data_IF_603780642075
#
_entry.id   IF_603780642075
#
_cell.length_a   1.000
_cell.length_b   1.000
_cell.length_c   1.000
_cell.angle_alpha   90.00
_cell.angle_beta   90.00
_cell.angle_gamma   90.00
#
_symmetry.space_group_name_H-M   'P 1'
#
loop_
_entity.id
_entity.type
_entity.pdbx_description
1 polymer ?
#
# COMPACT_ATOMS: atom_id res chain seq x y z
N UNK A 1 25.53 10.42 -0.61
CA UNK A 1 24.18 10.73 -0.52
C UNK A 1 23.77 11.41 0.33
N UNK A 2 22.85 12.39 0.10
CA UNK A 2 22.18 12.81 1.37
C UNK A 2 21.26 11.72 1.60
N UNK A 3 21.17 12.03 2.93
CA UNK A 3 20.65 11.34 4.01
C UNK A 3 18.69 11.00 4.21
N UNK A 4 17.99 12.04 3.50
CA UNK A 4 16.74 11.92 3.34
C UNK A 4 16.44 11.35 1.79
N UNK A 5 17.41 11.46 0.67
CA UNK A 5 17.19 10.91 -0.37
C UNK A 5 17.59 9.54 -0.23
N UNK A 6 18.71 9.12 0.62
CA UNK A 6 18.52 7.43 0.82
C UNK A 6 17.58 7.19 1.75
N UNK A 7 16.51 8.11 2.01
CA UNK A 7 15.55 7.33 2.72
C UNK A 7 13.85 7.53 1.83
N UNK A 8 13.86 8.15 1.22
CA UNK A 8 13.29 8.22 -0.08
C UNK A 8 13.39 6.93 -0.88
N UNK A 9 14.72 6.90 -1.59
CA UNK A 9 15.18 5.68 -2.28
C UNK A 9 14.86 4.50 -1.68
N UNK A 10 15.36 4.65 -0.11
CA UNK A 10 15.01 3.20 0.44
C UNK A 10 13.59 2.93 0.66
N UNK A 11 13.01 4.18 0.96
CA UNK A 11 11.22 3.72 0.85
C UNK A 11 10.59 3.10 -0.72
N UNK A 12 11.47 3.61 -1.31
CA UNK A 12 10.78 3.27 -2.80
C UNK A 12 11.17 2.52 -3.79
N UNK A 13 12.21 1.39 -2.98
CA UNK A 13 12.92 0.21 -3.50
C UNK A 13 12.01 -1.16 -3.15
N UNK A 14 11.55 -1.90 -3.87
CA UNK A 14 10.59 -3.31 -3.12
C UNK A 14 11.07 -4.19 -2.19
N UNK A 15 12.75 -3.89 -2.25
CA UNK A 15 13.37 -4.62 -1.15
C UNK A 15 14.73 -3.71 -0.59
N UNK A 16 14.05 -2.99 0.75
CA UNK A 16 14.60 -2.21 1.69
C UNK A 16 14.49 -3.53 2.65
N UNK A 17 15.71 -4.55 2.79
CA UNK A 17 15.56 -4.69 3.96
C UNK A 17 15.43 -4.18 5.62
N UNK A 18 15.17 -4.53 6.35
CA UNK A 18 15.26 -4.27 7.93
C UNK A 18 16.32 -3.15 8.06
N UNK A 19 16.15 -1.78 8.39
CA UNK A 19 17.06 -1.18 9.42
C UNK A 19 17.47 -1.74 10.40
N UNK A 20 18.48 -2.24 9.97
CA UNK A 20 19.51 -2.91 11.31
C UNK A 20 20.35 -3.82 10.54
N UNK A 21 21.64 -4.14 10.73
CA UNK A 21 23.06 -4.62 10.92
C UNK A 21 23.66 -4.84 9.00
N UNK A 22 24.07 -3.61 8.96
CA UNK A 22 25.76 -4.34 8.07
C UNK A 22 26.93 -3.69 9.38
N UNK A 23 27.17 -3.91 9.80
CA UNK A 23 28.31 -3.40 10.49
C UNK A 23 29.79 -3.76 9.95
N UNK A 24 30.33 -2.23 9.94
CA UNK A 24 31.57 -2.13 10.42
C UNK A 24 32.25 -0.60 9.70
N UNK A 25 32.41 -0.13 10.83
CA UNK A 25 33.85 1.03 10.69
C UNK A 25 33.41 2.51 11.14
N UNK A 26 33.48 2.93 12.01
CA UNK A 26 33.50 4.45 12.40
C UNK A 26 31.68 4.90 13.09
N UNK A 27 31.42 5.28 13.55
CA UNK A 27 30.31 5.94 14.57
C UNK A 27 30.05 7.18 14.52
N UNK A 28 29.54 7.95 13.87
CA UNK A 28 28.39 8.96 13.87
C UNK A 28 27.35 8.76 14.07
N UNK A 29 26.89 8.37 15.41
CA UNK A 29 25.09 8.01 15.85
C UNK A 29 24.10 9.25 15.35
N UNK A 30 24.01 9.91 14.46
CA UNK A 30 23.32 10.73 14.14
C UNK A 30 22.05 9.60 13.76
N UNK A 31 21.16 9.48 14.64
CA UNK A 31 19.77 8.89 14.29
C UNK A 31 18.62 10.05 14.07
N UNK A 32 18.11 10.28 12.71
CA UNK A 32 17.34 11.40 12.84
C UNK A 32 16.28 10.88 13.23
N UNK A 33 15.18 11.16 13.76
CA UNK A 33 13.76 11.05 14.47
C UNK A 33 12.57 11.38 13.16
N UNK A 34 11.99 10.52 13.12
CA UNK A 34 10.56 11.09 12.71
C UNK A 34 9.95 12.01 12.18
N UNK A 35 9.97 12.80 13.24
CA UNK A 35 10.30 14.15 13.34
C UNK A 35 10.87 15.31 12.46
N UNK A 36 12.25 14.73 12.67
CA UNK A 36 13.26 15.56 12.20
C UNK A 36 13.17 15.58 10.25
N UNK A 37 12.77 13.97 10.08
CA UNK A 37 12.52 14.36 9.02
C UNK A 37 11.36 14.67 8.12
N UNK A 38 10.05 15.33 8.93
CA UNK A 38 9.20 15.61 8.70
C UNK A 38 9.48 16.99 8.58
N UNK A 39 10.14 17.78 9.45
CA UNK A 39 10.19 18.70 9.67
C UNK A 39 11.33 19.52 8.43
N UNK A 40 12.29 19.01 8.37
CA UNK A 40 13.13 19.73 6.80
C UNK A 40 12.17 19.29 5.74
N UNK A 41 11.50 18.54 5.46
CA UNK A 41 10.59 18.21 4.47
C UNK A 41 9.50 19.35 4.45
N UNK A 42 9.04 19.65 5.31
CA UNK A 42 8.15 20.70 5.62
C UNK A 42 8.60 22.39 4.87
N UNK A 43 10.00 22.65 5.59
CA UNK A 43 10.77 23.84 5.57
C UNK A 43 11.17 24.24 4.05
N UNK A 44 11.18 23.00 3.16
CA UNK A 44 11.88 22.90 1.94
C UNK A 44 10.92 23.14 0.72
N UNK A 45 9.59 22.77 0.85
CA UNK A 45 8.91 22.80 -0.53
C UNK A 45 7.81 23.41 -0.46
N UNK A 46 7.01 24.81 -0.16
CA UNK A 46 5.71 25.12 -0.73
C UNK A 46 5.42 25.20 -2.27
N UNK A 47 6.29 25.05 -3.21
CA UNK A 47 6.07 24.96 -4.82
C UNK A 47 5.76 23.37 -4.96
N UNK A 48 6.13 22.34 -4.13
CA UNK A 48 5.34 21.14 -4.31
C UNK A 48 4.55 20.32 -3.45
N UNK A 49 3.95 21.18 -2.43
CA UNK A 49 3.02 20.89 -0.85
C UNK A 49 2.31 20.06 -1.75
N UNK A 50 1.36 19.54 -1.99
CA UNK A 50 0.33 18.52 -2.94
C UNK A 50 1.42 17.16 -2.84
N UNK A 51 1.95 17.01 -3.76
CA UNK A 51 3.01 15.82 -4.07
C UNK A 51 4.26 15.74 -2.77
N UNK A 52 4.49 16.57 -1.52
CA UNK A 52 4.33 16.27 -0.29
C UNK A 52 3.89 15.89 0.59
N UNK A 53 3.11 15.99 0.56
CA UNK A 53 1.87 15.59 1.22
C UNK A 53 1.19 13.87 0.36
N UNK A 54 1.41 13.56 -0.54
CA UNK A 54 1.62 12.44 -1.16
C UNK A 54 2.23 11.75 -0.32
N UNK A 55 3.42 11.82 -0.54
CA UNK A 55 4.77 10.86 0.25
C UNK A 55 4.65 10.86 1.93
N UNK A 56 4.13 12.19 2.46
CA UNK A 56 3.55 11.61 3.93
C UNK A 56 2.40 10.93 4.66
N UNK A 57 1.58 10.93 3.62
CA UNK A 57 0.44 10.02 3.73
C UNK A 57 1.11 8.57 3.07
N UNK A 58 1.87 8.26 2.23
CA UNK A 58 2.70 7.34 2.07
C UNK A 58 3.22 6.23 3.32
N UNK A 59 4.35 7.20 3.38
CA UNK A 59 5.08 6.56 4.14
C UNK A 59 5.05 7.07 6.26
N UNK A 60 4.57 8.13 6.09
CA UNK A 60 4.32 8.70 7.81
C UNK A 60 2.37 8.07 8.42
N UNK A 61 2.61 7.10 9.12
CA UNK A 61 1.21 6.67 9.36
C UNK A 61 0.46 7.44 10.47
N UNK A 62 1.45 9.11 10.94
CA UNK A 62 0.64 10.05 11.50
C UNK A 62 0.58 11.18 11.54
N UNK A 63 -0.12 11.73 10.43
CA UNK A 63 -0.28 12.64 9.71
C UNK A 63 -1.64 13.00 9.21
N UNK A 64 -2.83 12.41 10.31
CA UNK A 64 -4.40 12.87 9.55
C UNK A 64 -4.18 14.50 9.09
N UNK A 65 -3.95 15.10 9.62
CA UNK A 65 -3.88 16.51 8.62
C UNK A 65 -3.29 16.42 7.61
N UNK A 66 -2.54 15.69 6.73
CA UNK A 66 -1.86 16.04 5.79
C UNK A 66 -3.08 14.83 4.66
N UNK A 67 -3.77 14.13 5.20
CA UNK A 67 -4.79 13.38 4.26
C UNK A 67 -6.12 14.24 4.46
N UNK A 68 -6.31 15.03 5.08
CA UNK A 68 -7.54 15.62 5.38
C UNK A 68 -7.17 16.79 4.16
N UNK A 69 -5.91 17.59 4.23
CA UNK A 69 -5.93 18.47 3.15
C UNK A 69 -5.68 17.59 1.82
N UNK A 70 -5.26 16.11 1.82
CA UNK A 70 -5.28 15.73 0.46
C UNK A 70 -6.87 15.60 -0.29
N UNK A 71 -7.53 15.12 1.03
CA UNK A 71 -8.61 14.90 0.69
C UNK A 71 -9.71 15.88 0.23
N UNK A 72 -9.22 16.92 0.68
CA UNK A 72 -10.03 18.41 0.67
C UNK A 72 -9.61 18.57 -1.18
N UNK A 73 -8.28 18.83 -1.45
CA UNK A 73 -7.81 18.85 -2.78
C UNK A 73 -8.99 17.77 -3.81
N UNK A 74 -8.78 16.49 -3.39
CA UNK A 74 -9.35 15.70 -4.89
C UNK A 74 -10.69 15.66 -4.63
N UNK A 75 -11.34 16.17 -3.05
CA UNK A 75 -13.06 16.42 -3.55
C UNK A 75 -13.30 17.49 -3.90
N UNK A 76 -12.47 18.65 -3.89
CA UNK A 76 -12.90 20.02 -5.08
C UNK A 76 -12.77 19.77 -6.29
N UNK A 77 -12.19 18.70 -7.17
CA UNK A 77 -12.01 17.93 -7.99
C UNK A 77 -13.07 17.11 -8.72
N UNK A 78 -13.90 16.55 -7.61
CA UNK A 78 -15.12 15.71 -8.06
C UNK A 78 -16.41 16.64 -7.36
N UNK A 79 -16.24 17.75 -7.55
CA UNK A 79 -17.33 18.11 -7.45
C UNK A 79 -18.60 18.23 -8.32
N UNK A 80 -18.53 18.74 -9.20
CA UNK A 80 -19.63 17.80 -10.45
C UNK A 80 -20.15 16.92 -10.57
N UNK A 81 -19.53 15.46 -9.78
CA UNK A 81 -20.42 14.20 -9.88
C UNK A 81 -21.00 14.51 -8.65
N UNK A 82 -21.09 15.29 -7.60
CA UNK A 82 -21.85 15.03 -6.58
C UNK A 82 -21.26 14.86 -5.06
N UNK A 83 -21.48 15.10 -4.00
CA UNK A 83 -20.94 15.41 -2.87
C UNK A 83 -20.95 13.57 -2.43
N UNK A 84 -21.56 12.83 -2.35
CA UNK A 84 -21.36 11.43 -2.19
C UNK A 84 -20.30 10.81 -3.11
N UNK A 85 -20.61 10.43 -4.28
CA UNK A 85 -19.72 10.34 -5.28
C UNK A 85 -18.22 10.67 -5.14
N UNK A 86 -18.17 12.15 -4.70
CA UNK A 86 -16.82 12.51 -4.34
C UNK A 86 -16.14 12.18 -3.54
N UNK A 87 -16.91 12.01 -2.09
CA UNK A 87 -16.46 10.93 -0.70
C UNK A 87 -15.76 9.91 -1.56
N UNK A 88 -16.42 8.70 -2.30
CA UNK A 88 -16.24 7.96 -2.46
C UNK A 88 -14.76 7.77 -3.57
N UNK A 89 -14.73 8.62 -4.59
CA UNK A 89 -13.89 8.70 -5.51
C UNK A 89 -12.29 9.30 -4.82
N UNK A 90 -12.74 10.12 -3.76
CA UNK A 90 -11.70 10.36 -3.15
C UNK A 90 -10.77 9.62 -2.25
N UNK A 91 -11.97 8.77 -1.54
CA UNK A 91 -10.99 7.36 -0.88
C UNK A 91 -10.48 6.53 -2.12
N UNK A 92 -10.90 6.27 -2.86
CA UNK A 92 -10.11 5.58 -4.02
C UNK A 92 -8.76 5.99 -4.53
N UNK A 93 -8.48 7.51 -4.74
CA UNK A 93 -7.68 7.99 -5.21
C UNK A 93 -6.68 7.52 -3.90
N UNK A 94 -6.93 8.01 -2.88
CA UNK A 94 -6.26 8.02 -1.19
C UNK A 94 -5.37 7.05 -1.37
N UNK A 95 -6.14 6.14 -1.16
CA UNK A 95 -5.58 4.19 -1.42
C UNK A 95 -4.89 4.12 -2.70
N UNK A 96 -5.63 4.30 -3.76
CA UNK A 96 -4.39 3.87 -4.59
C UNK A 96 -3.17 4.73 -4.60
N UNK A 97 -3.11 5.91 -3.99
CA UNK A 97 -1.85 6.53 -3.55
C UNK A 97 -0.97 5.96 -2.56
N UNK A 98 -1.49 5.48 -1.66
CA UNK A 98 -0.96 4.85 -0.15
C UNK A 98 -1.12 3.25 0.23
N UNK A 99 -1.10 2.71 -1.58
CA UNK A 99 -1.28 1.51 -1.85
C UNK A 99 -2.07 0.58 -0.52
N UNK A 100 -2.82 1.22 -0.14
CA UNK A 100 -4.05 0.33 0.64
C UNK A 100 -4.98 -0.12 0.38
N UNK A 101 -5.58 -1.52 0.60
CA UNK A 101 -6.77 -1.94 0.26
C UNK A 101 -7.72 -1.23 -0.14
N UNK A 102 -9.08 -1.29 -0.54
CA UNK A 102 -10.42 -0.47 -0.73
C UNK A 102 -11.31 -1.68 -0.17
N UNK A 103 -12.25 -1.50 0.84
CA UNK A 103 -13.42 -2.77 0.87
C UNK A 103 -13.83 -3.70 0.15
N UNK A 104 -13.82 -3.25 -1.44
CA UNK A 104 -14.41 -3.89 -2.13
C UNK A 104 -13.17 -5.41 -2.36
N UNK A 105 -12.16 -4.93 -2.10
CA UNK A 105 -10.98 -5.92 -2.75
C UNK A 105 -10.59 -6.89 -1.36
N UNK A 106 -11.21 -6.53 0.16
CA UNK A 106 -10.78 -7.37 0.83
C UNK A 106 -10.87 -8.62 0.77
N UNK A 107 -12.51 -9.14 -0.05
CA UNK A 107 -12.47 -10.63 -0.37
C UNK A 107 -11.52 -11.38 -1.03
N UNK A 108 -11.28 -10.64 -2.34
CA UNK A 108 -9.98 -10.75 -2.93
C UNK A 108 -8.63 -11.16 -2.11
N UNK A 109 -8.34 -10.47 -1.99
CA UNK A 109 -6.69 -10.18 -1.30
C UNK A 109 -6.79 -11.60 -0.07
N UNK A 110 -8.19 -11.52 1.00
CA UNK A 110 -7.87 -12.35 1.48
C UNK A 110 -8.07 -13.98 0.93
N UNK A 111 -8.49 -14.13 -0.05
CA UNK A 111 -8.48 -15.72 -0.82
C UNK A 111 -6.86 -15.63 -1.03
N UNK A 112 -6.03 -15.15 -1.50
CA UNK A 112 -5.06 -15.00 -2.34
C UNK A 112 -3.76 -14.91 -1.11
N UNK A 113 -4.22 -14.40 0.29
CA UNK A 113 -3.56 -14.38 1.45
C UNK A 113 -3.94 -15.84 1.95
N UNK A 114 -4.86 -16.74 1.90
CA UNK A 114 -5.46 -18.06 2.44
C UNK A 114 -4.40 -19.37 1.81
N UNK A 115 -3.80 -18.51 -0.05
CA UNK A 115 -3.73 -19.62 -1.03
C UNK A 115 -1.57 -19.46 -0.92
N UNK A 116 -1.54 -18.41 -1.08
CA UNK A 116 0.10 -18.34 -1.32
C UNK A 116 0.71 -17.24 0.10
N UNK A 117 -0.18 -16.81 0.73
CA UNK A 117 0.45 -16.18 2.17
C UNK A 117 1.48 -17.04 2.70
N UNK A 118 2.58 -16.63 3.07
CA UNK A 118 4.01 -17.78 3.21
C UNK A 118 3.67 -18.10 4.75
N UNK A 119 2.80 -17.89 5.60
CA UNK A 119 1.81 -18.22 6.88
C UNK A 119 0.94 -19.03 6.45
N UNK A 120 0.23 -19.15 5.45
CA UNK A 120 -0.67 -19.83 4.66
C UNK A 120 -0.53 -21.50 4.46
N UNK A 121 0.58 -21.57 3.58
CA UNK A 121 1.16 -22.62 2.87
C UNK A 121 1.72 -23.86 4.36
N UNK A 122 2.25 -23.28 5.64
CA UNK A 122 2.50 -23.88 6.34
C UNK A 122 1.18 -24.52 7.00
N UNK A 123 0.23 -23.77 7.51
CA UNK A 123 -1.10 -23.40 7.86
C UNK A 123 -1.81 -24.64 7.30
N UNK A 124 -2.07 -24.94 6.07
CA UNK A 124 -2.67 -25.67 5.08
C UNK A 124 -1.90 -27.63 5.16
N UNK A 125 -0.56 -27.09 5.12
CA UNK A 125 0.12 -28.82 5.52
C UNK A 125 -0.21 -29.09 6.35
N UNK A 126 -0.69 -28.63 8.29
CA UNK A 126 -0.81 -28.78 9.11
C UNK A 126 -2.48 -29.44 9.16
N UNK A 127 -3.17 -28.13 8.13
CA UNK A 127 -4.78 -28.90 8.22
C UNK A 127 -5.29 -30.23 7.34
N UNK A 128 -3.71 -30.17 6.25
CA UNK A 128 -3.77 -31.65 5.79
C UNK A 128 -3.62 -32.95 6.72
N UNK A 129 -2.27 -32.74 7.18
CA UNK A 129 -2.11 -33.86 8.36
C UNK A 129 -2.92 -34.11 8.93
N UNK A 130 -3.68 -33.04 9.67
CA UNK A 130 -4.84 -33.37 10.85
C UNK A 130 -6.01 -34.25 10.05
N UNK A 131 -6.88 -33.45 9.15
CA UNK A 131 -7.64 -34.42 8.08
C UNK A 131 -7.03 -36.16 7.95
N UNK A 132 -5.89 -36.12 7.75
CA UNK A 132 -5.45 -37.61 7.53
C UNK A 132 -5.15 -38.24 8.66
N UNK A 133 -4.68 -37.63 9.91
CA UNK A 133 -5.71 -38.31 11.21
C UNK A 133 -6.30 -38.41 11.83
N UNK A 134 -7.62 -37.61 10.77
CA UNK A 134 -8.94 -37.41 11.38
C UNK A 134 -9.89 -39.09 10.38
N UNK A 135 -9.20 -39.28 9.03
CA UNK A 135 -9.69 -40.15 8.26
C UNK A 135 -8.96 -41.43 8.71
N UNK A 136 -7.66 -41.92 9.51
CA UNK A 136 -7.12 -43.13 9.73
C UNK A 136 -8.15 -43.19 11.35
N UNK A 137 -8.55 -42.28 11.91
CA UNK A 137 -9.27 -42.76 13.38
C UNK A 137 -10.29 -43.45 13.02
N UNK A 138 -10.38 -44.55 13.26
CA UNK A 138 -11.88 -45.30 12.92
C UNK A 138 -12.61 -44.98 13.95
N UNK A 139 -12.29 -45.24 15.25
CA UNK A 139 -13.21 -45.91 16.21
C UNK A 139 -13.20 -44.92 17.72
N UNK A 140 -11.91 -43.84 17.54
CA UNK A 140 -11.95 -43.15 19.19
C UNK A 140 -12.77 -41.92 18.84
N UNK A 141 -13.73 -41.61 19.43
CA UNK A 141 -14.57 -40.71 19.62
C UNK A 141 -14.04 -39.18 20.12
N UNK A 142 -13.04 -39.46 21.16
CA UNK A 142 -12.48 -38.65 22.04
C UNK A 142 -11.56 -37.68 21.13
N UNK A 143 -10.72 -38.48 20.71
CA UNK A 143 -9.04 -38.30 19.86
C UNK A 143 -10.11 -37.78 18.74
N UNK A 144 -11.16 -37.87 18.19
CA UNK A 144 -11.83 -37.47 17.02
C UNK A 144 -12.03 -36.36 16.88
N UNK A 145 -12.85 -36.05 18.03
CA UNK A 145 -13.18 -34.32 18.65
C UNK A 145 -12.25 -33.68 19.05
N UNK A 146 -11.16 -33.97 19.51
CA UNK A 146 -10.09 -33.29 19.54
C UNK A 146 -9.47 -32.62 18.71
N UNK A 147 -9.22 -33.78 17.80
CA UNK A 147 -8.51 -33.31 16.34
C UNK A 147 -9.57 -31.87 15.29
N UNK A 148 -10.99 -32.33 15.61
CA UNK A 148 -12.01 -31.71 14.83
C UNK A 148 -11.69 -29.91 14.96
N UNK A 149 -11.37 -30.17 16.81
CA UNK A 149 -11.68 -28.82 17.15
C UNK A 149 -10.50 -28.41 16.91
N UNK A 150 -9.07 -29.16 16.75
CA UNK A 150 -7.85 -28.40 16.51
C UNK A 150 -8.05 -27.68 14.73
N UNK A 151 -8.50 -28.66 14.02
CA UNK A 151 -8.64 -28.36 12.92
C UNK A 151 -9.53 -27.15 12.42
N UNK A 152 -10.20 -27.00 13.57
CA UNK A 152 -11.46 -25.49 13.60
C UNK A 152 -10.58 -24.43 13.98
N UNK A 153 -9.78 -24.75 15.16
CA UNK A 153 -8.95 -23.59 15.40
C UNK A 153 -7.55 -22.86 14.37
N UNK A 154 -7.23 -23.90 13.71
CA UNK A 154 -6.44 -23.50 12.82
C UNK A 154 -7.13 -22.70 11.73
N UNK A 155 -8.10 -23.52 10.82
CA UNK A 155 -8.52 -22.83 10.14
C UNK A 155 -8.97 -21.76 10.68
N UNK A 156 -9.78 -21.30 11.62
CA UNK A 156 -10.06 -19.81 12.09
C UNK A 156 -8.76 -19.06 12.22
N UNK A 157 -7.46 -19.08 12.70
CA UNK A 157 -6.17 -18.54 12.71
C UNK A 157 -6.01 -17.97 11.65
N UNK A 158 -6.18 -19.12 10.56
CA UNK A 158 -5.71 -18.89 9.22
C UNK A 158 -6.53 -17.72 8.37
N UNK A 159 -7.84 -18.02 8.79
CA UNK A 159 -9.05 -16.43 8.56
C UNK A 159 -8.42 -15.40 8.92
N UNK A 160 -8.67 -15.15 9.99
CA UNK A 160 -8.57 -14.18 10.57
C UNK A 160 -6.75 -13.61 10.53
N UNK A 161 -5.63 -14.43 10.17
CA UNK A 161 -4.46 -13.59 9.72
C UNK A 161 -5.08 -13.13 8.39
N UNK A 162 -5.27 -13.96 7.26
CA UNK A 162 -5.74 -13.32 6.01
C UNK A 162 -6.32 -12.00 5.96
N UNK A 163 -7.86 -12.07 6.74
CA UNK A 163 -8.57 -10.99 6.78
C UNK A 163 -7.24 -9.59 7.51
N UNK A 164 -6.73 -9.71 8.76
CA UNK A 164 -5.60 -8.98 9.04
C UNK A 164 -4.78 -8.19 7.92
N UNK A 165 -4.34 -9.11 6.74
CA UNK A 165 -3.71 -9.03 6.03
C UNK A 165 -4.31 -8.35 4.80
N UNK A 166 -5.58 -8.59 4.08
CA UNK A 166 -6.68 -7.99 3.44
C UNK A 166 -6.92 -6.77 3.68
N UNK A 167 -6.67 -6.19 5.20
CA UNK A 167 -6.93 -4.50 5.14
C UNK A 167 -6.03 -4.19 5.48
N UNK A 168 -4.43 -4.48 5.14
CA UNK A 168 -3.38 -3.57 5.74
C UNK A 168 -2.19 -3.67 4.56
N UNK A 169 -2.35 -4.34 4.02
CA UNK A 169 -1.72 -4.22 2.29
C UNK A 169 -2.42 -4.64 1.29
N UNK A 170 -1.81 -4.53 0.23
CA UNK A 170 -2.39 -4.51 -1.45
C UNK A 170 -1.06 -5.38 -1.82
N UNK A 171 -0.13 -5.70 -1.31
CA UNK A 171 1.34 -6.54 -1.36
C UNK A 171 0.84 -8.15 -1.94
N UNK A 172 1.45 -8.50 -3.16
CA UNK A 172 0.58 -9.94 -3.74
C UNK A 172 1.55 -10.62 -3.10
N UNK A 173 0.40 -11.61 -2.34
CA UNK A 173 1.50 -12.86 -1.49
C UNK A 173 2.06 -13.71 -2.58
N UNK A 174 1.63 -13.93 -3.70
CA UNK A 174 2.53 -14.87 -4.22
C UNK A 174 3.86 -14.65 -4.77
N UNK A 175 4.20 -13.40 -4.89
CA UNK A 175 5.59 -12.95 -5.15
C UNK A 175 5.75 -11.83 -4.72
N UNK A 176 5.61 -11.15 -3.45
CA UNK A 176 5.73 -10.74 -1.97
C UNK A 176 6.45 -9.54 -2.70
N UNK A 177 5.78 -8.76 -3.96
CA UNK A 177 6.24 -7.04 -4.61
C UNK A 177 7.10 -7.14 -5.68
N UNK A 178 7.25 -8.84 -5.92
CA UNK A 178 8.12 -9.04 -7.57
C UNK A 178 6.61 -8.86 -8.93
N UNK A 179 6.41 -8.94 -10.08
CA UNK A 179 6.14 -9.48 -10.81
C UNK A 179 5.64 -10.59 -10.93
N UNK A 180 3.97 -10.73 -11.09
CA UNK A 180 3.55 -12.10 -11.43
C UNK A 180 2.57 -11.98 -11.82
N UNK A 181 1.79 -13.56 -12.65
CA UNK A 181 0.33 -13.35 -13.17
C UNK A 181 -0.71 -13.30 -12.41
N UNK A 182 -0.78 -13.23 -11.21
CA UNK A 182 -1.77 -12.58 -10.42
C UNK A 182 -1.59 -10.78 -10.49
N UNK A 183 -0.11 -10.40 -10.49
CA UNK A 183 -0.26 -9.05 -10.35
C UNK A 183 0.98 -8.41 -11.23
N UNK A 184 0.35 -7.12 -11.53
CA UNK A 184 0.86 -6.22 -12.53
C UNK A 184 2.52 -5.58 -12.27
N UNK A 185 2.22 -5.73 -10.99
CA UNK A 185 3.73 -4.88 -10.38
C UNK A 185 4.01 -5.20 -8.47
N UNK A 186 3.82 -6.40 -8.51
CA UNK A 186 3.84 -6.74 -7.27
C UNK A 186 2.70 -6.25 -5.83
N UNK A 187 1.69 -5.86 -6.60
CA UNK A 187 0.89 -4.99 -5.97
C UNK A 187 -0.65 -5.31 -6.81
N UNK A 188 -1.90 -5.64 -5.69
CA UNK A 188 -3.05 -6.12 -6.09
C UNK A 188 -3.67 -4.52 -6.52
N UNK A 189 -3.71 -4.12 -7.77
CA UNK A 189 -4.16 -2.94 -8.33
C UNK A 189 -5.76 -3.01 -8.20
N UNK A 190 -6.08 -1.18 -7.31
CA UNK A 190 -7.52 -1.21 -7.43
C UNK A 190 -8.10 -0.76 -8.67
N UNK A 191 -9.19 -1.55 -9.56
CA UNK A 191 -10.00 -2.00 -10.68
C UNK A 191 -10.94 -1.32 -10.56
N UNK A 192 -11.46 -1.09 -12.04
CA UNK A 192 -12.64 -0.43 -12.14
C UNK A 192 -13.65 -1.28 -11.79
N UNK A 193 -13.82 -2.32 -11.77
CA UNK A 193 -14.78 -3.53 -11.13
C UNK A 193 -14.92 -2.88 -9.38
N UNK A 194 -13.78 -3.09 -8.80
CA UNK A 194 -13.42 -2.54 -7.52
C UNK A 194 -14.09 -1.42 -7.28
N UNK A 195 -13.77 -0.44 -8.10
CA UNK A 195 -14.44 0.72 -7.49
C UNK A 195 -15.78 0.82 -7.80
N UNK A 196 -16.14 0.27 -8.73
CA UNK A 196 -18.22 0.01 -9.15
C UNK A 196 -18.64 -0.45 -7.92
N UNK A 197 -18.25 -2.10 -7.43
CA UNK A 197 -18.52 -2.20 -6.52
C UNK A 197 -18.35 -1.56 -4.71
N UNK A 198 -17.50 -0.72 -4.62
CA UNK A 198 -17.84 0.13 -4.03
C UNK A 198 -18.41 1.20 -3.51
N UNK A 199 -19.04 1.76 -4.53
CA UNK A 199 -19.97 2.83 -4.96
C UNK A 199 -21.09 2.17 -4.88
N UNK A 200 -21.33 0.85 -5.13
CA UNK A 200 -22.60 0.35 -4.93
C UNK A 200 -22.77 -0.10 -3.18
N UNK A 201 -21.82 -0.57 -2.40
CA UNK A 201 -21.50 -0.50 -1.23
C UNK A 201 -22.38 1.15 -0.66
N UNK A 202 -21.85 1.93 -0.91
CA UNK A 202 -22.25 2.84 -0.22
C UNK A 202 -23.42 3.45 -0.74
N UNK A 203 -23.73 2.82 -1.70
CA UNK A 203 -25.01 2.90 -2.19
C UNK A 203 -25.97 4.54 -3.13
N UNK A 204 -24.48 4.63 -3.89
CA UNK A 204 -24.46 5.68 -4.72
C UNK A 204 -25.32 5.71 -5.83
N UNK A 205 -26.32 5.89 -6.05
CA UNK A 205 -26.77 6.12 -7.64
C UNK A 205 -26.20 6.06 -8.51
N UNK A 206 -25.72 5.19 -9.66
CA UNK A 206 -25.03 5.40 -10.97
C UNK A 206 -25.54 4.49 -12.11
N UNK A 207 -25.18 4.97 -13.10
CA UNK A 207 -25.39 4.40 -14.27
C UNK A 207 -24.22 3.62 -14.83
N UNK A 208 -24.00 2.50 -14.88
CA UNK A 208 -22.98 1.44 -15.14
C UNK A 208 -22.79 1.68 -16.56
N UNK A 209 -23.15 1.81 -17.36
CA UNK A 209 -22.73 2.14 -19.22
C UNK A 209 -22.07 3.37 -19.00
N UNK A 210 -22.38 4.11 -18.66
CA UNK A 210 -21.25 5.64 -18.01
C UNK A 210 -20.08 5.40 -16.69
N UNK A 211 -20.14 4.68 -15.89
CA UNK A 211 -19.63 4.70 -14.68
C UNK A 211 -17.63 5.17 -15.34
N UNK A 212 -17.47 4.20 -16.34
CA UNK A 212 -16.32 4.65 -16.98
C UNK A 212 -15.83 5.69 -16.87
N UNK A 213 -16.16 6.97 -17.70
CA UNK A 213 -16.35 8.10 -18.22
C UNK A 213 -16.87 9.02 -16.88
N UNK A 214 -17.77 9.12 -16.56
CA UNK A 214 -18.24 9.83 -15.28
C UNK A 214 -17.51 9.46 -14.25
N UNK A 215 -17.10 8.88 -13.58
CA UNK A 215 -16.05 8.01 -12.14
C UNK A 215 -14.58 8.11 -12.30
N UNK A 216 -14.89 6.62 -13.30
CA UNK A 216 -13.32 5.86 -13.23
C UNK A 216 -12.36 6.86 -14.18
N UNK A 217 -12.32 7.45 -14.91
CA UNK A 217 -11.57 8.56 -15.82
C UNK A 217 -11.21 9.23 -15.24
N UNK A 218 -11.93 10.37 -14.69
CA UNK A 218 -11.82 11.08 -13.51
C UNK A 218 -10.99 10.72 -12.61
N UNK A 219 -11.08 9.77 -11.62
CA UNK A 219 -10.45 9.09 -10.60
C UNK A 219 -8.74 8.92 -11.11
N UNK A 220 -9.06 8.10 -12.49
CA UNK A 220 -7.31 7.95 -12.93
C UNK A 220 -6.68 9.04 -13.36
N UNK A 221 -7.11 10.43 -13.41
CA UNK A 221 -6.22 11.72 -13.84
C UNK A 221 -6.20 12.02 -12.73
N UNK A 222 -7.06 12.27 -11.81
CA UNK A 222 -6.16 13.00 -10.72
C UNK A 222 -5.28 12.29 -9.64
N UNK A 223 -5.14 10.68 -10.08
CA UNK A 223 -4.50 9.90 -9.21
C UNK A 223 -3.39 10.00 -10.19
N UNK A 224 -3.31 10.02 -11.23
CA UNK A 224 -1.91 10.16 -12.10
C UNK A 224 -1.54 11.52 -12.18
N UNK A 225 -2.40 12.77 -12.29
CA UNK A 225 -1.89 13.95 -11.28
C UNK A 225 -0.39 14.10 -10.19
N UNK A 226 -1.72 13.22 -9.24
CA UNK A 226 -0.94 13.70 -8.06
C UNK A 226 0.64 13.04 -7.77
N UNK A 227 0.66 11.76 -8.75
CA UNK A 227 1.55 10.89 -8.81
C UNK A 227 2.81 11.64 -9.72
N UNK A 228 2.21 12.75 -10.65
CA UNK A 228 3.15 13.56 -11.14
C UNK A 228 4.09 14.44 -9.86
N UNK A 229 2.90 14.87 -9.26
CA UNK A 229 3.36 15.98 -8.65
C UNK A 229 4.33 15.42 -7.13
N UNK A 230 4.13 13.86 -6.98
CA UNK A 230 4.62 13.16 -6.27
C UNK A 230 6.45 12.84 -6.48
N UNK A 231 6.47 12.53 -8.07
CA UNK A 231 7.75 12.67 -8.59
C UNK A 231 8.18 13.27 -8.76
N UNK A 232 7.48 14.89 -9.13
CA UNK A 232 8.26 16.07 -8.91
C UNK A 232 8.87 16.68 -8.09
N UNK A 233 8.12 16.08 -6.70
CA UNK A 233 8.41 16.62 -5.33
C UNK A 233 10.11 15.96 -4.92
N UNK A 234 10.03 14.16 -5.57
CA UNK A 234 11.00 13.55 -4.96
C UNK A 234 11.80 14.19 -6.16
N UNK A 235 11.86 14.26 -7.31
CA UNK A 235 13.08 15.15 -8.17
C UNK A 235 13.86 16.04 -7.60
N UNK A 236 12.68 17.17 -6.99
CA UNK A 236 13.22 18.50 -6.65
C UNK A 236 14.08 18.42 -5.03
N UNK A 237 13.86 17.29 -4.39
CA UNK A 237 14.40 16.73 -3.35
C UNK A 237 15.77 16.66 -3.88
N UNK A 238 16.07 15.95 -4.59
CA UNK A 238 16.94 15.55 -5.71
C UNK A 238 17.90 16.66 -6.17
N UNK A 239 17.08 17.96 -6.87
CA UNK A 239 17.99 18.58 -7.21
C UNK A 239 18.36 19.62 -6.81
N UNK A 240 17.76 20.05 -5.20
CA UNK A 240 18.05 21.14 -4.73
C UNK A 240 19.60 21.15 -4.21
N UNK A 241 19.52 19.73 -4.12
CA UNK A 241 21.09 18.91 -4.02
C UNK A 241 22.32 19.36 -4.79
N UNK A 242 21.66 19.53 -6.03
CA UNK A 242 22.91 19.42 -6.89
C UNK A 242 23.21 21.09 -7.16
N UNK A 243 22.36 21.53 -6.58
CA UNK A 243 22.86 23.37 -6.83
C UNK A 243 23.81 23.62 -5.20
N UNK A 244 23.31 22.97 -4.36
CA UNK A 244 23.73 22.76 -3.15
C UNK A 244 25.57 22.32 -3.03
N UNK A 245 25.49 21.21 -4.03
CA UNK A 245 27.07 20.97 -4.48
C UNK A 245 27.75 21.54 -5.57
N UNK A 246 26.98 22.23 -6.09
CA UNK A 246 27.54 23.14 -7.04
C UNK A 246 28.48 24.11 -6.69
N UNK A 247 28.64 24.38 -5.36
CA UNK A 247 29.94 25.23 -5.07
C UNK A 247 31.47 24.08 -4.75
N UNK A 248 31.43 22.81 -5.25
CA UNK A 248 32.09 21.62 -5.43
C UNK A 248 31.40 20.51 -6.58
N UNK A 249 32.12 20.70 -7.25
CA UNK A 249 32.64 19.67 -8.89
C UNK A 249 31.60 20.10 -9.39
N UNK A 250 32.08 20.07 -10.95
CA UNK A 250 31.20 20.09 -12.23
C UNK A 250 31.08 17.91 -12.14
N UNK A 251 29.77 17.76 -12.64
CA UNK A 251 29.77 16.56 -13.69
C UNK A 251 28.54 16.81 -14.57
N UNK A 252 28.46 17.09 -15.82
CA UNK A 252 27.54 16.91 -16.96
C UNK A 252 27.24 15.89 -17.05
N UNK A 253 26.18 14.93 -17.83
CA UNK A 253 26.12 13.92 -18.67
C UNK A 253 25.49 12.67 -17.43
N UNK A 254 24.50 12.10 -18.04
CA UNK A 254 23.89 11.28 -18.86
C UNK A 254 22.31 11.24 -18.80
N UNK A 255 21.50 10.95 -20.02
CA UNK A 255 20.26 10.74 -20.21
C UNK A 255 20.78 8.95 -20.86
N UNK A 256 19.98 8.03 -20.23
CA UNK A 256 19.42 6.40 -20.54
C UNK A 256 18.04 6.63 -19.98
#
# INVERSE_FOLDING_TARGET
MTRSLELVVKLATPKSPKMNTLNNGAFSNDFLERNEILSELDLSNTKYRLGMLVIKAKYFDNVPNNIVELLEHINKKFLSIGVAASKVASIIVINMLTRTPIPSQYKKIESLYKKFGPKAELALKKQIEIKNQLDELYEDSYQREQLKSILKYEKLKLDQLAREKAKSTTLCPKCQGASCDLCTSGHIRITMDDALQLFHMFKIPLCVNSFSITYWEPILSIFRELRCMEKEAVHQMGLKHKKINKTKANYCLLDS
#
